data_IF_664862593415
#
_entry.id   IF_664862593415
#
_cell.length_a   1.000
_cell.length_b   1.000
_cell.length_c   1.000
_cell.angle_alpha   90.00
_cell.angle_beta   90.00
_cell.angle_gamma   90.00
#
_symmetry.space_group_name_H-M   'P 1'
#
loop_
_entity.id
_entity.type
_entity.pdbx_description
1 polymer ?
#
# COMPACT_ATOMS: atom_id res chain seq x y z
N UNK A 1 19.22 8.07 36.37
CA UNK A 1 17.64 8.04 35.76
C UNK A 1 17.88 7.01 34.77
N UNK A 2 17.29 5.87 34.48
CA UNK A 2 17.22 4.80 34.06
C UNK A 2 16.89 4.93 31.75
N UNK A 3 17.56 4.90 31.17
CA UNK A 3 17.68 4.25 29.80
C UNK A 3 16.67 4.50 29.11
N UNK A 4 17.36 5.65 27.67
CA UNK A 4 17.17 6.15 26.57
C UNK A 4 17.41 4.67 25.37
N UNK A 5 16.38 4.24 25.42
CA UNK A 5 17.14 2.90 24.71
C UNK A 5 16.87 3.44 23.11
N UNK A 6 17.79 3.60 22.02
CA UNK A 6 18.14 3.78 20.52
C UNK A 6 17.45 2.78 20.29
N UNK A 7 15.94 2.43 20.03
CA UNK A 7 15.11 1.83 19.24
C UNK A 7 15.77 1.97 17.85
N UNK A 8 16.74 1.37 16.84
CA UNK A 8 16.84 1.40 15.76
C UNK A 8 15.47 0.89 15.02
N UNK A 9 14.55 1.75 14.78
CA UNK A 9 13.54 1.87 13.76
C UNK A 9 13.74 1.06 12.84
N UNK A 10 13.87 0.05 12.57
CA UNK A 10 13.95 -1.14 11.40
C UNK A 10 12.85 -1.13 10.20
N UNK A 11 13.27 0.34 9.90
CA UNK A 11 12.51 0.62 8.39
C UNK A 11 12.98 0.18 7.38
N UNK A 12 12.04 -0.90 7.26
CA UNK A 12 12.11 -1.60 6.20
C UNK A 12 12.23 -0.80 4.71
N UNK A 13 13.26 -1.21 4.19
CA UNK A 13 13.74 -0.03 2.64
C UNK A 13 12.88 -1.51 1.78
N UNK A 14 11.37 -0.71 1.33
CA UNK A 14 10.67 -1.48 0.40
C UNK A 14 11.50 -1.59 -0.83
N UNK A 15 12.63 -0.67 -1.24
CA UNK A 15 13.51 -1.16 -2.20
C UNK A 15 14.39 -2.16 -2.39
N UNK A 16 14.83 -2.52 -1.62
CA UNK A 16 15.35 -3.82 -1.37
C UNK A 16 14.66 -5.30 -1.39
N UNK A 17 13.63 -4.83 -1.79
CA UNK A 17 12.75 -6.08 -1.34
C UNK A 17 11.73 -6.21 -3.09
N UNK A 18 11.57 -5.23 -3.52
CA UNK A 18 10.67 -5.04 -4.92
C UNK A 18 12.02 -5.15 -6.17
N UNK A 19 11.80 -5.71 -6.90
CA UNK A 19 12.46 -5.86 -8.22
C UNK A 19 11.34 -4.60 -9.25
N UNK A 20 12.10 -3.72 -9.62
CA UNK A 20 11.37 -2.65 -10.32
C UNK A 20 10.83 -3.22 -11.42
N UNK A 21 11.29 -4.04 -11.95
CA UNK A 21 11.36 -4.49 -13.79
C UNK A 21 9.87 -5.62 -13.61
N UNK A 22 10.14 -6.38 -12.84
CA UNK A 22 9.08 -7.36 -12.13
C UNK A 22 7.90 -6.27 -11.58
N UNK A 23 8.13 -5.38 -10.96
CA UNK A 23 6.78 -4.69 -10.76
C UNK A 23 5.96 -4.10 -11.38
N UNK A 24 6.93 -3.09 -12.23
CA UNK A 24 6.11 -2.35 -13.68
C UNK A 24 5.43 -3.30 -14.73
N UNK A 25 6.15 -4.72 -14.83
CA UNK A 25 4.99 -5.61 -16.04
C UNK A 25 3.79 -6.00 -14.91
N UNK A 26 3.89 -6.20 -13.60
CA UNK A 26 3.06 -6.82 -12.87
C UNK A 26 2.19 -6.06 -12.65
N UNK A 27 1.96 -5.44 -12.20
CA UNK A 27 1.46 -3.93 -11.96
C UNK A 27 0.20 -3.61 -13.29
N UNK A 28 1.24 -3.71 -14.30
CA UNK A 28 0.14 -3.31 -15.81
C UNK A 28 -0.80 -4.72 -16.11
N UNK A 29 -0.60 -5.72 -15.63
CA UNK A 29 -1.89 -6.86 -15.66
C UNK A 29 -2.21 -7.20 -15.22
N UNK A 30 -2.08 -6.09 -13.38
CA UNK A 30 -2.56 -6.66 -12.92
C UNK A 30 -4.18 -6.47 -12.35
N UNK A 31 -5.21 -7.29 -12.03
CA UNK A 31 -6.57 -6.71 -11.94
C UNK A 31 -6.85 -6.83 -10.03
N UNK A 32 -7.45 -5.19 -10.13
CA UNK A 32 -7.12 -4.99 -8.58
C UNK A 32 -8.52 -5.68 -8.04
N UNK A 33 -8.35 -6.91 -7.56
CA UNK A 33 -9.22 -7.41 -6.44
C UNK A 33 -10.07 -6.57 -5.46
N UNK A 34 -11.33 -6.93 -5.50
CA UNK A 34 -12.31 -6.44 -4.03
C UNK A 34 -11.57 -6.55 -3.10
N UNK A 35 -12.09 -5.51 -1.89
CA UNK A 35 -11.52 -5.33 -0.52
C UNK A 35 -11.84 -6.88 0.25
N UNK A 36 -10.71 -7.59 0.67
CA UNK A 36 -10.53 -8.80 1.57
C UNK A 36 -11.47 -8.53 3.07
N UNK A 37 -12.53 -9.39 3.25
CA UNK A 37 -12.73 -9.44 4.40
C UNK A 37 -12.91 -10.39 5.23
N UNK A 38 -12.12 -10.72 6.51
CA UNK A 38 -11.92 -11.78 7.17
C UNK A 38 -12.82 -11.48 8.00
N UNK A 39 -13.14 -12.94 8.74
CA UNK A 39 -13.98 -13.42 9.66
C UNK A 39 -13.45 -13.88 10.92
N UNK A 40 -13.36 -12.95 12.17
CA UNK A 40 -12.56 -13.38 13.36
C UNK A 40 -13.44 -14.12 14.12
N UNK A 41 -12.95 -15.66 14.61
CA UNK A 41 -13.67 -16.81 14.71
C UNK A 41 -14.15 -16.80 15.98
N UNK A 42 -12.98 -15.94 16.92
CA UNK A 42 -12.84 -15.82 18.38
C UNK A 42 -13.91 -14.99 19.12
N UNK A 43 -13.86 -13.57 18.46
CA UNK A 43 -15.02 -12.41 18.77
C UNK A 43 -16.13 -12.61 17.69
N UNK A 44 -16.06 -13.23 16.85
CA UNK A 44 -17.33 -13.10 15.71
C UNK A 44 -17.65 -11.55 14.66
N UNK A 45 -16.53 -10.87 15.00
CA UNK A 45 -16.30 -9.40 14.09
C UNK A 45 -15.57 -9.76 12.78
N UNK A 46 -15.93 -9.09 12.18
CA UNK A 46 -15.27 -8.71 10.37
C UNK A 46 -14.10 -7.84 10.27
N UNK A 47 -13.36 -7.94 10.19
CA UNK A 47 -12.35 -6.70 9.63
C UNK A 47 -11.71 -6.87 7.96
N UNK A 48 -11.20 -5.95 7.68
CA UNK A 48 -10.19 -6.01 6.18
C UNK A 48 -8.90 -5.53 6.78
N UNK A 49 -8.14 -5.45 5.25
CA UNK A 49 -7.06 -5.52 5.45
C UNK A 49 -6.82 -3.45 5.77
N UNK A 50 -7.70 -3.04 5.75
CA UNK A 50 -7.75 -1.69 6.01
C UNK A 50 -7.99 -1.28 7.43
N UNK A 51 -8.68 -2.18 8.64
CA UNK A 51 -9.33 -1.86 9.41
C UNK A 51 -8.24 -1.71 10.78
N UNK A 52 -8.07 -0.70 11.52
CA UNK A 52 -7.07 0.02 12.81
C UNK A 52 -5.64 0.13 12.02
N UNK A 53 -5.91 0.82 10.36
CA UNK A 53 -4.54 0.77 10.02
C UNK A 53 -5.14 2.86 9.77
N UNK A 54 -3.94 3.55 8.95
CA UNK A 54 -4.06 4.93 8.53
C UNK A 54 -5.01 4.93 7.24
N UNK A 55 -4.81 3.70 6.49
CA UNK A 55 -6.19 3.68 5.37
C UNK A 55 -7.38 3.24 5.80
N UNK A 56 -7.90 2.95 6.91
CA UNK A 56 -9.03 2.98 7.08
C UNK A 56 -10.07 3.60 6.84
N UNK A 57 -11.72 3.26 6.28
CA UNK A 57 -12.21 4.01 5.37
C UNK A 57 -12.23 4.47 4.08
N UNK A 58 -10.78 4.28 3.60
CA UNK A 58 -10.28 4.47 2.25
C UNK A 58 -10.93 3.31 1.47
N UNK A 59 -11.66 3.78 -0.04
CA UNK A 59 -11.73 2.52 -0.95
C UNK A 59 -11.06 1.61 -1.85
N UNK A 60 -10.04 2.26 -2.14
CA UNK A 60 -9.09 1.66 -2.49
C UNK A 60 -8.19 0.58 -1.90
N UNK A 61 -7.97 -0.45 -2.39
CA UNK A 61 -7.35 -1.75 -1.33
C UNK A 61 -5.59 -1.29 -0.78
N UNK A 62 -5.59 -1.91 0.13
CA UNK A 62 -4.46 -1.40 0.15
C UNK A 62 -2.83 -1.84 -0.26
N UNK A 63 -3.35 -2.75 -1.13
CA UNK A 63 -1.50 -2.62 -2.09
C UNK A 63 -1.57 -1.90 -3.80
N UNK A 64 -2.58 -0.78 -3.81
CA UNK A 64 -2.84 0.35 -4.56
C UNK A 64 -1.59 1.36 -3.63
N UNK A 65 -1.81 1.85 -1.98
CA UNK A 65 -1.21 2.20 -1.22
C UNK A 65 0.11 2.06 -0.77
N UNK A 66 0.19 1.44 -1.38
CA UNK A 66 2.22 0.40 -0.72
C UNK A 66 2.44 0.63 -2.27
N UNK A 67 1.90 0.38 -3.26
CA UNK A 67 2.59 0.37 -4.43
C UNK A 67 2.90 1.96 -5.19
N UNK A 68 1.76 3.02 -4.83
CA UNK A 68 2.17 4.69 -4.73
C UNK A 68 3.18 5.06 -3.56
N UNK A 69 3.71 4.52 -2.76
CA UNK A 69 4.48 4.92 -1.79
C UNK A 69 5.72 4.58 -2.22
N UNK A 70 5.74 2.97 -2.56
CA UNK A 70 7.12 2.67 -3.66
C UNK A 70 7.14 3.54 -4.53
N UNK A 71 6.29 3.65 -5.66
CA UNK A 71 6.30 4.27 -6.62
C UNK A 71 7.30 6.19 -6.28
N UNK A 72 6.45 6.82 -5.35
CA UNK A 72 6.68 7.91 -5.12
C UNK A 72 8.27 7.72 -4.42
N UNK A 73 8.79 6.54 -3.47
CA UNK A 73 9.72 6.41 -3.58
C UNK A 73 11.10 6.52 -4.45
N UNK A 74 10.37 5.86 -6.12
CA UNK A 74 10.89 6.37 -7.03
C UNK A 74 10.95 6.96 -7.79
N UNK A 75 10.47 8.17 -7.03
CA UNK A 75 10.45 9.76 -7.61
C UNK A 75 10.16 9.75 -8.76
N UNK A 76 8.84 8.93 -8.92
CA UNK A 76 8.00 9.00 -9.85
C UNK A 76 6.94 9.88 -10.09
N UNK A 77 6.52 10.43 -11.01
CA UNK A 77 5.80 12.10 -11.09
C UNK A 77 4.10 11.22 -10.76
N UNK A 78 2.99 11.93 -9.77
CA UNK A 78 1.53 11.47 -9.49
C UNK A 78 0.95 11.27 -11.07
N UNK A 79 1.24 11.77 -12.09
CA UNK A 79 0.48 11.54 -13.46
C UNK A 79 0.89 9.91 -13.95
N UNK A 80 2.40 9.65 -13.83
CA UNK A 80 3.04 8.28 -14.16
C UNK A 80 2.92 7.44 -13.51
N UNK A 81 2.38 7.66 -11.91
CA UNK A 81 2.02 6.59 -10.94
C UNK A 81 0.38 6.06 -10.59
N UNK A 82 -0.45 7.07 -11.33
CA UNK A 82 -1.63 6.81 -12.08
C UNK A 82 -1.89 6.32 -13.02
N UNK A 83 -0.98 6.27 -14.20
CA UNK A 83 -0.90 6.20 -15.46
C UNK A 83 -0.31 4.23 -15.08
N UNK A 84 0.52 4.36 -14.25
CA UNK A 84 0.86 2.49 -13.90
C UNK A 84 -0.29 1.86 -12.83
N UNK A 85 -0.77 2.25 -12.39
CA UNK A 85 -1.88 1.55 -11.65
C UNK A 85 -3.11 1.71 -12.12
N UNK A 86 -3.58 2.63 -13.30
CA UNK A 86 -4.59 2.42 -13.63
C UNK A 86 -6.00 2.33 -12.22
N UNK A 87 -5.71 3.37 -11.75
CA UNK A 87 -7.55 3.70 -11.45
C UNK A 87 -7.72 4.55 -12.27
N UNK A 88 -9.04 4.53 -12.26
CA UNK A 88 -10.56 5.22 -13.27
C UNK A 88 -9.63 6.97 -12.26
N UNK A 89 -9.16 7.67 -13.58
CA UNK A 89 -8.46 8.89 -13.05
C UNK A 89 -8.60 9.73 -12.11
N UNK A 90 -9.60 9.66 -11.26
CA UNK A 90 -10.38 11.10 -10.48
C UNK A 90 -9.61 11.20 -8.73
N UNK A 91 -8.89 9.61 -8.40
CA UNK A 91 -8.40 9.49 -6.89
C UNK A 91 -7.06 9.67 -7.09
N UNK A 92 -5.85 9.50 -7.56
CA UNK A 92 -4.83 9.50 -7.66
C UNK A 92 -4.14 11.17 -7.57
N UNK A 93 -4.89 11.94 -8.30
CA UNK A 93 -4.64 13.49 -8.07
C UNK A 93 -5.12 14.00 -6.61
N UNK A 94 -5.90 13.42 -5.49
CA UNK A 94 -6.56 13.40 -3.96
C UNK A 94 -5.40 13.11 -3.24
N UNK A 95 -4.26 12.60 -3.54
CA UNK A 95 -3.38 11.78 -2.67
C UNK A 95 -2.19 12.33 -2.63
#
# INVERSE_FOLDING_TARGET
MKMAGKGSHNILNIRGIIDDAKCFHTVRELHWSERQRYHCRNCNRYFDDLTGTIFEGRHEPLSIWILCLYFMGLNLSNSRIAYELDPDTSDVQQM
#
